data_IF_702519498048
#
_entry.id   IF_702519498048
#
_cell.length_a   1.000
_cell.length_b   1.000
_cell.length_c   1.000
_cell.angle_alpha   90.00
_cell.angle_beta   90.00
_cell.angle_gamma   90.00
#
_symmetry.space_group_name_H-M   'P 1'
#
loop_
_entity.id
_entity.type
_entity.pdbx_description
1 polymer ?
#
# COMPACT_ATOMS: atom_id res chain seq x y z
N UNK A 1 29.08 -39.86 -58.83
CA UNK A 1 29.65 -40.42 -57.28
C UNK A 1 29.36 -38.97 -56.33
N UNK A 2 29.06 -38.80 -55.60
CA UNK A 2 29.03 -37.75 -54.77
C UNK A 2 28.94 -36.40 -54.55
N UNK A 3 28.20 -35.67 -54.00
CA UNK A 3 27.47 -35.58 -52.29
C UNK A 3 27.77 -34.21 -52.27
N UNK A 4 27.12 -33.33 -51.00
CA UNK A 4 25.77 -33.51 -50.89
C UNK A 4 25.60 -32.24 -50.36
N UNK A 5 23.77 -31.77 -50.38
CA UNK A 5 23.29 -30.62 -49.78
C UNK A 5 23.68 -30.22 -48.08
N UNK A 6 24.01 -29.19 -47.85
CA UNK A 6 23.71 -28.46 -46.52
C UNK A 6 23.16 -27.35 -46.27
N UNK A 7 21.99 -26.98 -45.74
CA UNK A 7 21.39 -26.06 -45.88
C UNK A 7 19.76 -26.41 -45.13
N UNK A 8 19.48 -26.52 -44.43
CA UNK A 8 18.33 -26.73 -43.25
C UNK A 8 17.95 -26.92 -42.05
N UNK A 9 19.06 -25.89 -41.11
CA UNK A 9 18.46 -25.96 -39.54
C UNK A 9 18.72 -24.62 -38.86
N UNK A 10 17.53 -23.55 -39.81
CA UNK A 10 17.42 -22.09 -38.89
C UNK A 10 16.17 -22.35 -38.57
N UNK A 11 15.08 -22.55 -39.38
CA UNK A 11 13.94 -22.46 -39.74
C UNK A 11 12.64 -22.89 -38.63
N UNK A 12 13.43 -23.82 -37.98
CA UNK A 12 12.79 -24.54 -37.08
C UNK A 12 12.50 -24.15 -35.10
N UNK A 13 13.50 -22.96 -35.24
CA UNK A 13 13.47 -22.41 -33.63
C UNK A 13 12.57 -21.02 -33.66
N UNK A 14 11.61 -20.68 -34.70
CA UNK A 14 11.03 -19.82 -34.61
C UNK A 14 9.40 -20.42 -34.44
N UNK A 15 8.65 -21.23 -34.86
CA UNK A 15 7.50 -21.25 -34.67
C UNK A 15 7.18 -21.99 -33.09
N UNK A 16 8.11 -22.64 -32.64
CA UNK A 16 7.43 -22.85 -31.09
C UNK A 16 7.30 -22.16 -30.46
N UNK A 17 7.65 -20.60 -30.34
CA UNK A 17 7.95 -19.54 -29.54
C UNK A 17 6.59 -18.85 -29.75
N UNK A 18 5.92 -19.00 -31.17
CA UNK A 18 4.99 -18.37 -31.87
C UNK A 18 3.36 -18.88 -30.89
N UNK A 19 3.82 -20.10 -30.62
CA UNK A 19 2.86 -21.21 -30.46
C UNK A 19 2.52 -20.87 -28.59
N UNK A 20 3.49 -20.77 -27.76
CA UNK A 20 3.36 -20.36 -26.43
C UNK A 20 3.23 -18.95 -26.05
N UNK A 21 3.01 -17.92 -27.10
CA UNK A 21 2.55 -16.82 -26.91
C UNK A 21 1.01 -17.02 -26.46
N UNK A 22 0.56 -17.66 -27.71
CA UNK A 22 -0.90 -17.66 -28.20
C UNK A 22 -1.88 -18.38 -26.97
N UNK A 23 -0.93 -19.46 -26.51
CA UNK A 23 -1.59 -20.08 -25.69
C UNK A 23 -1.74 -19.24 -24.30
N UNK A 24 -0.53 -18.61 -23.97
CA UNK A 24 -1.15 -17.76 -22.65
C UNK A 24 -1.73 -16.54 -23.04
N UNK A 25 -2.32 -15.69 -24.03
CA UNK A 25 -3.24 -14.82 -24.52
C UNK A 25 -4.59 -15.06 -24.29
N UNK A 26 -4.71 -16.28 -25.16
CA UNK A 26 -6.19 -17.70 -24.83
C UNK A 26 -6.55 -17.45 -23.34
N UNK A 27 -5.61 -17.71 -22.55
CA UNK A 27 -6.05 -18.55 -21.23
C UNK A 27 -6.14 -17.03 -20.54
N UNK A 28 -5.60 -15.94 -21.06
CA UNK A 28 -6.02 -14.54 -20.27
C UNK A 28 -7.25 -14.03 -20.51
N UNK A 29 -7.28 -14.40 -22.05
CA UNK A 29 -8.91 -13.75 -22.45
C UNK A 29 -9.99 -14.64 -21.68
N UNK A 30 -9.45 -16.00 -21.27
CA UNK A 30 -10.55 -17.01 -20.64
C UNK A 30 -10.81 -16.30 -19.34
N UNK A 31 -9.90 -16.05 -18.37
CA UNK A 31 -9.99 -15.94 -17.48
C UNK A 31 -10.08 -13.93 -17.09
N UNK A 32 -10.05 -12.93 -17.97
CA UNK A 32 -10.90 -11.78 -17.96
C UNK A 32 -12.37 -12.38 -17.99
N UNK A 33 -12.94 -13.10 -18.77
CA UNK A 33 -14.27 -13.08 -18.97
C UNK A 33 -15.26 -13.45 -18.08
N UNK A 34 -14.36 -14.87 -17.05
CA UNK A 34 -15.07 -15.10 -16.36
C UNK A 34 -15.03 -14.02 -14.87
N UNK A 35 -14.15 -12.97 -15.16
CA UNK A 35 -13.97 -12.11 -14.09
C UNK A 35 -15.41 -11.18 -14.12
N UNK A 36 -15.36 -10.81 -15.49
CA UNK A 36 -16.26 -9.91 -15.75
C UNK A 36 -17.84 -10.57 -15.77
N UNK A 37 -17.84 -12.06 -15.89
CA UNK A 37 -19.46 -12.31 -15.37
C UNK A 37 -19.97 -12.55 -14.48
N UNK A 38 -18.89 -12.56 -13.56
CA UNK A 38 -18.80 -12.67 -12.29
C UNK A 38 -19.82 -10.99 -11.27
N UNK A 39 -18.79 -10.49 -11.87
CA UNK A 39 -19.28 -9.04 -11.72
C UNK A 39 -20.69 -8.59 -11.58
N UNK A 40 -21.19 -9.11 -13.06
CA UNK A 40 -22.65 -8.52 -13.03
C UNK A 40 -23.86 -9.72 -12.84
N UNK A 41 -22.97 -10.79 -12.02
CA UNK A 41 -24.28 -11.80 -11.32
C UNK A 41 -24.02 -11.60 -9.95
N UNK A 42 -22.87 -10.47 -9.00
CA UNK A 42 -22.94 -10.29 -7.95
C UNK A 42 -23.85 -8.69 -7.39
N UNK A 43 -23.69 -7.55 -9.02
CA UNK A 43 -24.63 -6.92 -9.23
C UNK A 43 -25.80 -7.09 -9.15
N UNK A 44 -26.38 -8.03 -9.67
CA UNK A 44 -27.56 -8.53 -9.64
C UNK A 44 -28.44 -9.29 -8.65
N UNK A 45 -27.35 -9.86 -7.52
CA UNK A 45 -27.90 -10.27 -6.63
C UNK A 45 -28.10 -9.23 -5.25
N UNK A 46 -27.14 -8.38 -5.45
CA UNK A 46 -27.37 -7.30 -4.72
C UNK A 46 -28.90 -6.37 -4.97
N UNK A 47 -29.10 -6.39 -6.13
CA UNK A 47 -30.49 -5.40 -6.44
C UNK A 47 -31.79 -6.39 -5.73
N UNK A 48 -31.78 -7.69 -6.16
CA UNK A 48 -32.85 -8.30 -5.80
C UNK A 48 -33.06 -8.46 -4.24
N UNK A 49 -32.32 -8.42 -3.37
CA UNK A 49 -32.15 -8.47 -2.15
C UNK A 49 -32.88 -6.80 -1.52
N UNK A 50 -32.69 -5.89 -2.46
CA UNK A 50 -32.93 -4.38 -1.77
C UNK A 50 -34.73 -4.49 -2.22
N UNK A 51 -35.06 -5.18 -2.99
CA UNK A 51 -36.30 -4.68 -3.35
C UNK A 51 -37.62 -5.76 -2.34
N UNK A 52 -37.05 -6.75 -1.53
CA UNK A 52 -37.44 -7.56 -0.83
C UNK A 52 -37.86 -6.57 0.44
N UNK A 53 -37.29 -5.65 0.92
CA UNK A 53 -37.43 -4.58 2.13
C UNK A 53 -37.96 -3.76 2.18
N UNK A 54 -38.74 -3.29 0.76
CA UNK A 54 -39.79 -1.68 1.07
C UNK A 54 -41.18 -2.11 1.24
N UNK A 55 -42.00 -3.04 1.56
CA UNK A 55 -43.18 -3.50 1.98
C UNK A 55 -43.24 -4.31 3.56
N UNK A 56 -43.02 -2.90 4.54
CA UNK A 56 -43.36 -2.82 5.77
C UNK A 56 -42.55 -1.75 6.66
N UNK A 57 -43.43 -0.45 6.59
CA UNK A 57 -43.92 0.52 7.62
C UNK A 57 -44.51 1.62 6.90
N UNK A 58 -45.93 1.54 6.99
CA UNK A 58 -46.52 2.47 7.34
C UNK A 58 -47.34 2.67 8.58
N UNK A 59 -47.86 3.38 9.28
CA UNK A 59 -48.33 3.97 10.62
C UNK A 59 -47.61 4.01 11.84
N UNK A 60 -47.46 4.88 12.62
CA UNK A 60 -47.88 6.31 12.66
C UNK A 60 -46.72 7.41 13.61
N UNK A 61 -47.52 8.79 13.10
CA UNK A 61 -47.34 9.68 13.74
C UNK A 61 -48.17 10.46 14.09
N UNK A 62 -47.74 10.71 15.66
CA UNK A 62 -48.64 11.94 16.11
C UNK A 62 -47.56 12.31 17.62
N UNK A 63 -47.68 13.76 17.39
CA UNK A 63 -47.29 14.83 18.28
C UNK A 63 -47.46 15.74 19.17
N UNK A 64 -47.64 16.69 19.81
CA UNK A 64 -47.47 16.51 21.21
C UNK A 64 -47.74 17.55 22.20
N UNK A 65 -47.16 18.18 23.58
CA UNK A 65 -48.01 18.76 24.32
C UNK A 65 -47.24 18.97 25.63
N UNK A 66 -46.66 19.95 25.95
CA UNK A 66 -46.21 21.00 26.61
C UNK A 66 -47.08 20.40 28.27
N UNK A 67 -45.74 20.55 29.26
CA UNK A 67 -45.41 21.78 30.41
C UNK A 67 -43.43 22.15 30.83
N UNK A 68 -43.80 22.89 31.13
CA UNK A 68 -42.40 24.05 31.41
C UNK A 68 -42.41 24.16 32.98
N UNK A 69 -41.50 24.18 33.67
CA UNK A 69 -40.87 24.05 34.39
C UNK A 69 -39.55 23.91 35.14
N UNK A 70 -38.82 24.56 35.27
CA UNK A 70 -37.90 25.57 36.39
C UNK A 70 -37.15 24.96 37.49
N UNK A 71 -35.97 25.14 36.97
CA UNK A 71 -34.54 25.26 38.39
C UNK A 71 -34.62 24.55 39.55
N UNK A 72 -33.50 23.82 39.95
CA UNK A 72 -32.60 23.93 40.49
C UNK A 72 -31.54 22.99 40.92
N UNK A 73 -30.77 23.28 40.93
CA UNK A 73 -29.21 22.73 41.97
C UNK A 73 -28.72 21.76 42.39
N UNK A 74 -27.87 20.95 42.02
CA UNK A 74 -26.58 20.86 43.13
C UNK A 74 -26.85 19.27 43.82
N UNK A 75 -25.64 18.20 43.90
CA UNK A 75 -25.17 17.70 44.90
C UNK A 75 -24.27 17.71 45.71
N UNK A 76 -23.75 16.74 46.39
CA UNK A 76 -23.86 16.66 47.94
C UNK A 76 -23.27 16.51 49.08
N UNK A 77 -22.95 17.11 49.95
CA UNK A 77 -22.28 16.91 50.95
C UNK A 77 -22.99 16.11 53.08
N UNK A 78 -21.96 15.27 53.20
CA UNK A 78 -22.31 14.77 54.36
C UNK A 78 -22.41 15.62 56.05
N UNK A 79 -23.24 14.72 56.53
CA UNK A 79 -23.19 14.84 58.28
C UNK A 79 -23.88 14.14 58.81
N UNK A 80 -22.93 13.05 59.88
CA UNK A 80 -23.75 12.27 60.68
C UNK A 80 -24.60 12.51 61.63
N UNK A 81 -25.00 11.41 62.65
CA UNK A 81 -25.78 11.69 63.54
C UNK A 81 -27.43 12.32 63.60
N UNK A 82 -28.13 11.52 64.15
CA UNK A 82 -28.85 10.45 64.92
C UNK A 82 -30.19 10.19 65.57
N UNK A 83 -31.17 9.74 65.76
CA UNK A 83 -31.83 8.99 66.35
C UNK A 83 -33.17 8.09 66.10
N UNK A 84 -32.87 7.05 65.92
CA UNK A 84 -33.65 6.08 66.57
C UNK A 84 -35.23 6.28 66.05
N UNK A 85 -35.81 5.42 65.40
CA UNK A 85 -37.04 4.26 65.42
C UNK A 85 -36.43 2.93 64.93
N UNK A 86 -36.15 1.36 65.79
CA UNK A 86 -37.35 1.02 66.78
C UNK A 86 -37.14 -0.35 65.79
N UNK A 87 -36.50 -1.28 66.89
CA UNK A 87 -37.04 -2.90 66.37
C UNK A 87 -36.84 -3.89 65.46
N UNK A 88 -35.60 -4.60 65.96
CA UNK A 88 -35.74 -6.18 65.35
C UNK A 88 -36.44 -6.70 65.41
N UNK A 89 -35.69 -7.20 63.81
CA UNK A 89 -35.92 -8.66 63.65
C UNK A 89 -34.78 -9.25 62.30
N UNK A 90 -33.72 -9.25 62.80
CA UNK A 90 -32.12 -10.00 62.24
C UNK A 90 -33.48 -11.47 61.72
N UNK A 91 -34.39 -11.36 60.65
CA UNK A 91 -34.91 -13.53 60.47
C UNK A 91 -34.81 -12.72 58.57
N UNK A 92 -33.11 -12.87 58.25
CA UNK A 92 -33.28 -13.07 57.38
C UNK A 92 -32.07 -13.62 57.07
N UNK A 93 -32.15 -15.41 57.00
CA UNK A 93 -30.47 -16.13 56.91
C UNK A 93 -29.40 -15.46 55.31
N UNK A 94 -28.53 -14.84 55.82
CA UNK A 94 -27.62 -14.37 54.62
C UNK A 94 -27.51 -15.21 53.63
N UNK A 95 -27.79 -16.85 53.21
CA UNK A 95 -27.38 -17.28 52.51
C UNK A 95 -28.79 -17.57 52.12
N UNK A 96 -29.96 -16.87 51.70
CA UNK A 96 -31.04 -16.68 50.99
C UNK A 96 -30.99 -15.02 50.44
N UNK A 97 -30.42 -14.46 50.95
CA UNK A 97 -29.58 -13.22 49.64
C UNK A 97 -29.45 -13.74 48.56
N UNK A 98 -27.65 -14.93 48.85
CA UNK A 98 -27.04 -15.27 48.40
C UNK A 98 -27.68 -15.73 46.68
N UNK A 99 -28.68 -16.57 46.80
CA UNK A 99 -29.53 -17.47 45.52
C UNK A 99 -30.24 -16.12 45.33
N UNK A 100 -30.35 -14.51 45.70
CA UNK A 100 -31.21 -14.17 44.64
C UNK A 100 -30.30 -13.02 44.20
N UNK A 101 -29.12 -12.99 44.78
CA UNK A 101 -27.97 -12.00 44.53
C UNK A 101 -27.30 -12.98 43.40
N UNK A 102 -26.83 -14.15 43.11
CA UNK A 102 -26.73 -14.79 42.18
C UNK A 102 -27.89 -14.88 40.58
N UNK A 103 -29.15 -14.73 41.15
CA UNK A 103 -29.75 -14.94 39.84
C UNK A 103 -29.90 -13.18 39.25
N UNK A 104 -29.42 -12.29 39.79
CA UNK A 104 -29.28 -10.88 39.63
C UNK A 104 -28.25 -11.27 38.79
N UNK A 105 -27.13 -11.05 39.49
CA UNK A 105 -25.69 -11.15 38.93
C UNK A 105 -25.75 -12.17 37.70
N UNK A 106 -26.48 -13.19 37.53
CA UNK A 106 -26.35 -13.89 35.94
C UNK A 106 -27.24 -12.95 34.77
N UNK A 107 -28.37 -12.71 35.50
CA UNK A 107 -29.02 -11.43 34.58
C UNK A 107 -27.87 -10.37 34.05
N UNK A 108 -27.41 -10.01 34.78
CA UNK A 108 -26.76 -8.70 34.78
C UNK A 108 -25.41 -8.97 33.74
N UNK A 109 -24.72 -10.25 33.71
CA UNK A 109 -23.88 -10.99 32.98
C UNK A 109 -24.40 -11.00 31.47
N UNK A 110 -25.46 -11.84 31.59
CA UNK A 110 -26.12 -12.16 30.49
C UNK A 110 -26.66 -10.79 29.67
N UNK A 111 -26.85 -9.69 30.05
CA UNK A 111 -26.88 -8.12 29.21
C UNK A 111 -25.89 -7.61 29.01
N UNK A 112 -24.92 -7.90 30.23
CA UNK A 112 -23.20 -7.06 30.07
C UNK A 112 -22.87 -8.53 28.33
N UNK A 113 -22.57 -9.40 28.52
CA UNK A 113 -22.98 -10.65 27.27
C UNK A 113 -23.53 -9.68 25.75
N UNK A 114 -24.81 -9.70 25.92
CA UNK A 114 -25.44 -8.97 24.94
C UNK A 114 -25.16 -7.70 24.56
N UNK A 115 -24.64 -6.66 25.16
CA UNK A 115 -24.51 -5.45 25.01
C UNK A 115 -22.79 -5.48 24.52
N UNK A 116 -22.26 -5.87 24.71
CA UNK A 116 -20.79 -5.82 24.16
C UNK A 116 -20.65 -6.25 22.94
N UNK A 117 -21.09 -7.70 22.72
CA UNK A 117 -21.81 -8.33 21.21
C UNK A 117 -21.99 -6.98 20.38
N UNK A 118 -23.45 -6.63 20.69
CA UNK A 118 -23.72 -5.19 19.94
C UNK A 118 -22.53 -4.15 19.80
N UNK A 119 -21.69 -3.91 20.88
CA UNK A 119 -20.85 -2.64 21.18
C UNK A 119 -19.85 -3.21 20.02
N UNK A 120 -19.09 -4.14 19.91
CA UNK A 120 -18.57 -4.97 18.65
C UNK A 120 -18.96 -4.89 17.52
N UNK A 121 -20.28 -4.75 16.97
CA UNK A 121 -21.13 -4.76 15.51
C UNK A 121 -20.55 -3.46 15.65
N UNK A 122 -21.15 -2.41 16.67
CA UNK A 122 -21.50 -1.22 16.26
C UNK A 122 -20.18 -1.07 15.63
N UNK A 123 -18.84 -0.99 16.60
CA UNK A 123 -17.39 -0.97 16.31
C UNK A 123 -17.00 -1.41 14.60
N UNK A 124 -17.22 -2.59 14.25
CA UNK A 124 -17.22 -3.42 13.20
C UNK A 124 -18.24 -2.50 12.17
N UNK A 125 -19.36 -1.90 12.32
CA UNK A 125 -20.11 -1.07 11.67
C UNK A 125 -19.47 0.26 10.90
N UNK A 126 -18.82 0.76 12.09
CA UNK A 126 -18.51 2.44 11.89
C UNK A 126 -16.89 2.44 11.52
N UNK A 127 -15.99 1.07 11.49
CA UNK A 127 -15.02 1.21 10.91
C UNK A 127 -14.86 0.76 9.25
N UNK A 128 -15.91 -0.06 9.38
CA UNK A 128 -15.98 -0.28 7.39
C UNK A 128 -16.89 1.02 7.13
N UNK A 129 -18.01 1.75 8.22
CA UNK A 129 -18.41 3.19 7.01
C UNK A 129 -16.57 4.36 7.21
N UNK A 130 -16.39 4.09 7.50
CA UNK A 130 -14.88 4.78 8.09
C UNK A 130 -13.87 4.86 6.55
N UNK A 131 -13.52 3.37 6.15
CA UNK A 131 -12.53 2.55 5.40
C UNK A 131 -14.01 2.91 4.04
N UNK A 132 -15.15 3.30 4.01
CA UNK A 132 -15.56 3.04 2.85
C UNK A 132 -15.87 5.00 2.44
N UNK A 133 -15.99 5.80 3.49
CA UNK A 133 -15.78 7.20 3.40
C UNK A 133 -14.41 7.58 2.87
N UNK A 134 -13.16 6.72 3.26
CA UNK A 134 -12.11 7.29 2.77
C UNK A 134 -12.19 6.76 1.59
N UNK A 135 -12.48 5.48 1.20
CA UNK A 135 -12.85 4.82 -0.26
C UNK A 135 -13.22 6.15 -1.63
N UNK A 136 -14.11 6.39 -1.12
CA UNK A 136 -15.14 7.40 -1.72
C UNK A 136 -14.61 8.49 -1.52
N UNK A 137 -13.61 9.77 -0.57
CA UNK A 137 -12.81 10.66 -0.90
C UNK A 137 -11.72 10.27 -1.48
N UNK A 138 -10.96 9.45 -1.35
CA UNK A 138 -9.69 8.95 -2.78
C UNK A 138 -10.46 8.95 -4.13
N UNK A 139 -11.07 8.54 -4.59
CA UNK A 139 -12.36 8.20 -5.92
C UNK A 139 -12.54 9.69 -6.25
N UNK A 140 -13.38 10.20 -5.45
CA UNK A 140 -13.81 11.91 -5.47
C UNK A 140 -12.53 12.64 -5.81
N UNK A 141 -11.39 12.71 -5.55
CA UNK A 141 -10.19 13.05 -5.24
C UNK A 141 -9.36 13.27 -6.53
N UNK A 142 -9.18 11.79 -6.55
CA UNK A 142 -8.69 11.59 -7.94
C UNK A 142 -9.56 11.95 -8.73
N UNK A 143 -10.52 12.09 -9.11
CA UNK A 143 -11.63 12.83 -10.08
C UNK A 143 -11.85 13.93 -9.92
N UNK A 144 -11.26 15.07 -9.01
CA UNK A 144 -11.56 16.21 -9.10
C UNK A 144 -9.79 16.80 -9.35
N UNK A 145 -8.91 15.56 -8.68
CA UNK A 145 -7.42 16.07 -8.90
C UNK A 145 -6.68 15.84 -10.04
N UNK A 146 -7.48 15.02 -10.98
CA UNK A 146 -7.11 14.43 -12.43
C UNK A 146 -7.34 16.21 -13.45
N UNK A 147 -7.21 16.72 -13.02
CA UNK A 147 -7.03 18.19 -13.87
C UNK A 147 -6.04 19.00 -13.03
N UNK A 148 -5.54 19.18 -11.65
CA UNK A 148 -4.63 20.16 -11.36
C UNK A 148 -3.46 19.20 -10.63
N UNK A 149 -1.99 19.10 -11.63
CA UNK A 149 -1.18 19.07 -11.34
C UNK A 149 0.01 18.66 -9.85
N UNK A 150 -0.69 19.17 -9.02
CA UNK A 150 -0.12 19.59 -7.64
C UNK A 150 -1.12 19.43 -6.47
N UNK A 151 -0.96 18.20 -6.06
CA UNK A 151 -1.21 17.66 -4.56
C UNK A 151 -0.91 16.43 -4.31
N UNK A 152 -0.24 15.84 -3.50
CA UNK A 152 -0.08 15.05 -2.90
C UNK A 152 -0.55 13.70 -3.49
N UNK A 153 0.09 13.23 -4.53
CA UNK A 153 0.05 11.29 -5.46
C UNK A 153 -0.10 10.19 -4.13
N UNK A 154 -1.13 9.79 -4.05
CA UNK A 154 -1.42 9.13 -3.20
C UNK A 154 -0.08 7.85 -2.93
N UNK A 155 -0.33 7.71 -1.39
CA UNK A 155 0.74 6.42 -0.85
C UNK A 155 0.95 5.40 -1.67
N UNK A 156 0.35 4.92 -2.77
CA UNK A 156 0.38 3.86 -3.91
C UNK A 156 0.93 4.34 -4.88
N UNK A 157 0.45 5.56 -5.57
CA UNK A 157 1.27 6.05 -6.77
C UNK A 157 2.35 6.31 -6.13
N UNK A 158 2.81 7.10 -5.15
CA UNK A 158 4.43 7.06 -4.90
C UNK A 158 5.41 5.80 -4.91
N UNK A 159 4.76 4.82 -4.40
CA UNK A 159 5.17 3.43 -4.72
C UNK A 159 5.29 3.25 -5.56
N UNK A 160 4.81 3.40 -6.68
CA UNK A 160 4.92 2.90 -8.29
C UNK A 160 5.98 3.69 -8.81
N UNK A 161 5.67 5.21 -8.53
CA UNK A 161 6.97 5.95 -9.07
C UNK A 161 8.50 5.62 -8.62
N UNK A 162 8.31 5.82 -7.38
CA UNK A 162 9.56 4.72 -6.44
C UNK A 162 10.19 3.61 -7.34
N UNK A 163 9.46 2.45 -7.60
CA UNK A 163 9.26 1.08 -8.42
C UNK A 163 10.20 1.55 -10.24
N UNK A 164 9.30 2.28 -10.34
CA UNK A 164 9.83 3.09 -11.71
C UNK A 164 11.22 3.69 -11.41
N UNK A 165 11.45 4.26 -10.69
CA UNK A 165 12.66 5.08 -10.40
C UNK A 165 13.98 4.21 -9.86
N UNK A 166 13.54 3.19 -9.28
CA UNK A 166 14.26 1.97 -9.32
C UNK A 166 14.49 1.55 -10.46
N UNK A 167 13.58 1.21 -11.26
CA UNK A 167 13.81 0.95 -12.44
C UNK A 167 14.86 0.91 -13.28
N UNK A 168 14.36 2.58 -13.53
CA UNK A 168 15.31 3.13 -14.12
C UNK A 168 16.78 3.62 -13.70
N UNK A 169 17.31 3.58 -12.34
CA UNK A 169 18.57 3.84 -11.68
C UNK A 169 18.74 2.23 -12.20
N UNK A 170 18.06 1.42 -12.27
CA UNK A 170 18.84 -0.08 -11.98
C UNK A 170 19.40 -0.25 -13.64
N UNK A 171 18.79 0.46 -14.64
CA UNK A 171 18.77 0.49 -16.02
C UNK A 171 20.28 1.01 -16.77
N UNK A 172 19.92 2.41 -15.77
CA UNK A 172 21.44 3.26 -16.23
C UNK A 172 22.80 2.55 -15.20
N UNK A 173 22.49 2.33 -13.98
CA UNK A 173 23.94 1.52 -13.20
C UNK A 173 24.16 0.41 -13.52
N UNK A 174 23.56 -0.66 -14.39
CA UNK A 174 23.69 -1.39 -15.52
C UNK A 174 24.53 -0.80 -16.72
N UNK A 175 24.01 0.21 -17.25
CA UNK A 175 24.59 0.39 -18.23
C UNK A 175 26.05 1.66 -17.80
N UNK A 176 25.49 1.82 -17.31
CA UNK A 176 27.41 2.61 -16.50
C UNK A 176 28.28 1.72 -16.12
N UNK A 177 27.62 1.15 -15.65
CA UNK A 177 28.92 -0.26 -15.53
C UNK A 177 29.50 -1.43 -16.50
N UNK A 178 28.64 -0.90 -17.10
CA UNK A 178 28.73 -1.74 -18.67
C UNK A 178 29.93 -1.42 -19.74
N UNK A 179 30.16 -0.20 -20.14
CA UNK A 179 31.19 0.56 -20.73
C UNK A 179 31.47 2.52 -20.42
N UNK A 180 32.07 2.74 -19.44
CA UNK A 180 32.50 4.15 -19.53
C UNK A 180 33.45 4.08 -20.83
N UNK A 181 33.07 4.76 -22.08
CA UNK A 181 33.75 4.58 -23.06
C UNK A 181 35.55 5.42 -22.88
N UNK A 182 36.25 4.85 -23.50
CA UNK A 182 37.60 4.92 -22.88
C UNK A 182 38.38 4.32 -20.98
N UNK A 183 37.70 3.83 -20.30
CA UNK A 183 37.89 2.81 -19.23
C UNK A 183 39.56 2.40 -19.09
N UNK A 184 39.18 1.19 -20.22
CA UNK A 184 40.23 0.13 -20.25
C UNK A 184 41.45 1.17 -21.06
N UNK A 185 41.33 2.24 -21.73
CA UNK A 185 42.62 3.21 -21.71
C UNK A 185 43.11 3.61 -20.77
N UNK A 186 42.33 4.55 -19.43
CA UNK A 186 42.56 5.08 -18.60
C UNK A 186 43.17 4.33 -17.79
N UNK A 187 42.64 3.18 -17.25
CA UNK A 187 43.11 2.24 -16.81
C UNK A 187 44.57 1.70 -16.53
N UNK A 188 44.93 1.61 -18.45
CA UNK A 188 46.30 1.18 -18.54
C UNK A 188 47.26 2.31 -18.63
N UNK A 189 46.88 3.47 -18.68
CA UNK A 189 47.93 4.61 -18.74
C UNK A 189 47.98 5.31 -17.05
N UNK A 190 47.10 4.39 -16.59
CA UNK A 190 46.90 4.78 -14.27
C UNK A 190 47.99 3.64 -14.25
N UNK A 191 47.73 2.50 -15.15
CA UNK A 191 49.07 1.29 -14.47
C UNK A 191 50.75 1.60 -15.37
N UNK A 192 50.86 2.19 -15.99
CA UNK A 192 51.66 2.65 -16.38
C UNK A 192 52.52 4.17 -15.93
N UNK A 193 51.93 4.74 -15.46
CA UNK A 193 51.89 5.86 -14.09
C UNK A 193 52.35 4.77 -12.88
N UNK A 194 51.58 4.60 -12.39
CA UNK A 194 51.98 3.61 -11.59
C UNK A 194 53.39 2.60 -11.34
N UNK A 195 53.60 2.22 -12.35
CA UNK A 195 54.73 1.17 -12.89
C UNK A 195 55.82 1.85 -12.70
N UNK A 196 55.69 3.63 -13.16
CA UNK A 196 57.00 4.39 -13.45
C UNK A 196 57.13 4.36 -12.42
N UNK A 197 56.30 5.31 -11.55
CA UNK A 197 56.62 5.88 -9.96
C UNK A 197 57.21 4.34 -8.81
N UNK A 198 57.00 3.25 -9.20
CA UNK A 198 57.32 2.45 -8.36
C UNK A 198 59.02 1.94 -8.85
N UNK A 199 59.15 1.96 -10.56
CA UNK A 199 60.33 2.22 -10.84
C UNK A 199 61.37 3.04 -10.17
N UNK A 200 60.92 4.32 -9.87
CA UNK A 200 61.39 5.43 -9.81
C UNK A 200 61.12 6.30 -8.91
N UNK A 201 61.48 5.79 -6.87
CA UNK A 201 61.07 6.06 -6.10
C UNK A 201 61.37 7.06 -5.84
N UNK A 202 62.85 7.76 -6.02
CA UNK A 202 63.52 8.96 -6.04
C UNK A 202 63.68 9.68 -6.83
N UNK A 203 62.68 9.63 -7.91
CA UNK A 203 63.34 10.48 -9.51
C UNK A 203 61.76 10.20 -9.96
N UNK A 204 60.93 10.89 -9.39
CA UNK A 204 59.13 10.60 -9.33
C UNK A 204 59.37 11.71 -11.16
N UNK A 205 60.01 12.51 -10.88
CA UNK A 205 59.58 13.58 -12.10
C UNK A 205 60.29 13.06 -13.22
N UNK A 206 61.09 11.69 -13.36
CA UNK A 206 61.04 11.56 -14.44
C UNK A 206 60.15 10.71 -15.31
N UNK A 207 58.92 10.32 -14.76
CA UNK A 207 57.13 10.17 -14.69
C UNK A 207 56.16 10.80 -15.22
N UNK A 208 56.87 12.07 -15.89
CA UNK A 208 56.18 13.05 -16.38
C UNK A 208 55.68 12.51 -17.91
N UNK A 209 55.81 11.81 -18.67
CA UNK A 209 55.55 11.18 -20.08
C UNK A 209 54.23 10.27 -19.55
N UNK A 210 54.10 9.33 -18.87
CA UNK A 210 53.53 8.63 -18.19
C UNK A 210 52.11 9.01 -17.34
N UNK A 211 52.58 10.38 -17.19
CA UNK A 211 51.48 11.48 -16.22
C UNK A 211 50.77 12.22 -17.37
N UNK A 212 51.16 12.76 -18.05
CA UNK A 212 50.96 13.20 -19.58
C UNK A 212 50.13 12.56 -20.50
N UNK A 213 50.35 11.28 -20.78
CA UNK A 213 49.52 10.02 -21.52
C UNK A 213 48.37 9.72 -20.32
N UNK A 214 48.27 9.49 -19.61
CA UNK A 214 47.04 9.47 -18.44
C UNK A 214 46.22 10.62 -18.68
N UNK A 215 46.51 12.00 -18.15
CA UNK A 215 45.87 13.27 -18.73
C UNK A 215 45.28 13.27 -19.90
N UNK A 216 45.77 12.68 -20.87
CA UNK A 216 44.83 12.89 -22.11
C UNK A 216 44.25 11.77 -22.59
N UNK A 217 44.38 10.70 -21.86
CA UNK A 217 43.35 9.77 -21.80
C UNK A 217 41.76 10.36 -21.19
N UNK A 218 42.19 10.86 -20.00
CA UNK A 218 41.05 11.34 -19.40
C UNK A 218 40.82 12.21 -19.75
N UNK A 219 40.93 13.36 -19.58
CA UNK A 219 40.81 14.56 -20.97
C UNK A 219 39.41 14.07 -22.36
N UNK A 220 40.06 13.13 -22.84
CA UNK A 220 39.03 12.15 -24.11
C UNK A 220 38.46 11.60 -23.17
N UNK A 221 38.31 10.83 -22.63
CA UNK A 221 37.06 10.00 -21.62
C UNK A 221 36.22 11.13 -21.14
N UNK A 222 36.71 12.26 -20.84
CA UNK A 222 35.82 13.04 -19.99
C UNK A 222 35.11 13.99 -21.36
N UNK A 223 35.56 14.11 -22.30
CA UNK A 223 35.07 15.16 -23.81
C UNK A 223 34.02 14.27 -23.92
N UNK A 224 34.38 12.25 -24.08
CA UNK A 224 33.40 11.66 -24.73
C UNK A 224 31.62 11.80 -23.58
N UNK A 225 32.14 11.54 -22.19
CA UNK A 225 31.12 11.73 -21.22
C UNK A 225 30.45 12.86 -21.60
N UNK A 226 30.73 13.84 -21.19
CA UNK A 226 29.61 15.12 -21.82
C UNK A 226 29.52 15.33 -22.80
N UNK A 227 29.87 14.85 -24.28
CA UNK A 227 29.04 14.46 -25.34
C UNK A 227 28.41 13.95 -25.48
N UNK A 228 28.25 12.47 -24.47
CA UNK A 228 27.17 11.71 -24.63
C UNK A 228 25.82 12.25 -23.29
N UNK A 229 26.09 12.29 -22.24
CA UNK A 229 25.52 13.45 -21.46
C UNK A 229 24.81 14.31 -21.97
N UNK A 230 25.26 15.15 -23.09
CA UNK A 230 24.44 16.73 -23.83
C UNK A 230 23.65 16.31 -24.76
N UNK A 231 23.82 14.92 -25.32
CA UNK A 231 23.28 14.60 -26.42
C UNK A 231 21.88 13.86 -26.13
N UNK A 232 21.62 13.19 -24.84
CA UNK A 232 21.06 12.59 -24.62
C UNK A 232 19.97 13.35 -23.65
N UNK A 233 19.88 14.44 -23.91
CA UNK A 233 19.23 15.82 -22.85
C UNK A 233 18.14 16.39 -24.52
N UNK A 234 18.86 16.02 -25.04
CA UNK A 234 17.74 16.85 -26.16
C UNK A 234 16.33 15.86 -26.89
N UNK A 235 15.00 16.69 -26.79
CA UNK A 235 14.25 15.79 -27.17
C UNK A 235 13.72 16.29 -28.55
#
# INVERSE_FOLDING_TARGET
MAGASSSSKADQLGDAAVDAKNTVVSKVEDGVKKVQDGAEKVKQQSKDSFSAASDKVAEKTQTPATSSSSSKESIPSASASSSSSSSSSSWVPEFLNGARQSKLDAQIQSKIKTEIDQLRKKESDVRAAIDAALEAENAEREKKEGGSKEKGKSGVELRKELEELRSRLGKVAEKSKREIPGEKEIQKAREEVVKCYKANPERTLDCWQQAQAFKQAVAKAEQAFVRAQSSAGKP
#
